data_IF_084210006650
#
_entry.id   IF_084210006650
#
_cell.length_a   1.000
_cell.length_b   1.000
_cell.length_c   1.000
_cell.angle_alpha   90.00
_cell.angle_beta   90.00
_cell.angle_gamma   90.00
#
_symmetry.space_group_name_H-M   'P 1'
#
loop_
_entity.id
_entity.type
_entity.pdbx_description
1 polymer ?
#
# COMPACT_ATOMS: atom_id res chain seq x y z
N UNK A 1 -16.85 -3.12 2.53
CA UNK A 1 -15.98 -4.46 3.31
C UNK A 1 -14.81 -4.04 3.91
N UNK A 2 -14.64 -3.80 5.04
CA UNK A 2 -13.33 -3.03 6.21
C UNK A 2 -12.50 -4.11 6.08
N UNK A 3 -11.03 -3.53 5.83
CA UNK A 3 -9.84 -4.21 6.08
C UNK A 3 -9.05 -4.01 6.60
N UNK A 4 -7.93 -5.12 7.50
CA UNK A 4 -7.03 -4.38 8.08
C UNK A 4 -5.82 -4.82 7.52
N UNK A 5 -4.59 -3.80 7.75
CA UNK A 5 -3.46 -3.95 7.19
C UNK A 5 -2.68 -4.78 8.06
N UNK A 6 -1.65 -4.93 8.41
CA UNK A 6 -0.73 -5.11 9.35
C UNK A 6 0.77 -5.41 9.09
N UNK A 7 1.45 -4.40 9.47
CA UNK A 7 3.37 -4.24 9.25
C UNK A 7 3.85 -4.91 10.50
N UNK A 8 4.18 -5.88 10.60
CA UNK A 8 5.04 -7.01 11.69
C UNK A 8 6.16 -6.33 10.94
N UNK A 9 7.01 -5.87 12.47
CA UNK A 9 8.26 -5.24 12.65
C UNK A 9 9.62 -6.69 12.26
N UNK A 10 9.38 -7.63 12.37
CA UNK A 10 10.15 -9.05 12.10
C UNK A 10 9.52 -10.01 11.77
N UNK A 11 10.52 -10.71 11.08
CA UNK A 11 9.83 -12.16 10.48
C UNK A 11 9.24 -12.80 11.68
N UNK A 12 10.02 -13.06 12.83
CA UNK A 12 9.09 -13.66 13.72
C UNK A 12 7.91 -13.14 13.96
N UNK A 13 7.38 -11.82 14.11
CA UNK A 13 5.99 -11.24 14.48
C UNK A 13 5.31 -12.01 13.10
N UNK A 14 5.50 -11.66 11.66
CA UNK A 14 4.74 -12.27 11.11
C UNK A 14 4.19 -13.51 10.73
N UNK A 15 5.42 -14.54 11.57
CA UNK A 15 4.63 -15.59 11.61
C UNK A 15 4.16 -16.10 12.93
N UNK A 16 3.92 -15.11 14.04
CA UNK A 16 3.38 -15.47 15.11
C UNK A 16 1.97 -14.96 14.96
N UNK A 17 1.73 -13.84 14.27
CA UNK A 17 0.47 -13.55 14.17
C UNK A 17 -0.20 -13.99 12.76
N UNK A 18 0.51 -14.52 11.88
CA UNK A 18 -0.62 -15.63 10.85
C UNK A 18 -0.85 -17.17 12.00
N UNK A 19 -0.31 -17.35 12.37
CA UNK A 19 -0.68 -18.81 13.72
C UNK A 19 -1.64 -18.18 14.15
N UNK A 20 -1.49 -16.98 14.83
CA UNK A 20 -2.60 -16.88 15.72
C UNK A 20 -3.80 -16.74 15.07
N UNK A 21 -4.00 -15.73 13.74
CA UNK A 21 -5.00 -15.68 13.07
C UNK A 21 -5.62 -16.95 12.54
N UNK A 22 -4.89 -17.55 12.09
CA UNK A 22 -5.40 -19.19 11.61
C UNK A 22 -5.60 -20.25 12.55
N UNK A 23 -5.32 -19.74 14.12
CA UNK A 23 -6.03 -20.57 14.92
C UNK A 23 -7.43 -20.12 15.33
N UNK A 24 -7.64 -18.51 15.26
CA UNK A 24 -8.74 -18.10 15.41
C UNK A 24 -10.00 -18.19 14.09
N UNK A 25 -9.60 -19.23 13.33
CA UNK A 25 -10.18 -19.17 12.61
C UNK A 25 -10.20 -18.07 11.27
N UNK A 26 -9.36 -16.80 11.54
CA UNK A 26 -10.15 -15.77 10.76
C UNK A 26 -9.10 -15.41 9.22
N UNK A 27 -9.26 -15.67 8.38
CA UNK A 27 -8.54 -15.86 6.74
C UNK A 27 -7.89 -14.82 6.76
N UNK A 28 -6.39 -14.87 6.98
CA UNK A 28 -5.45 -13.70 6.31
C UNK A 28 -4.89 -14.68 5.08
N UNK A 29 -4.37 -13.21 4.22
CA UNK A 29 -3.12 -13.42 3.60
C UNK A 29 -2.00 -12.30 3.88
N UNK A 30 -0.36 -13.05 2.88
CA UNK A 30 0.54 -12.23 3.58
C UNK A 30 0.28 -11.73 1.68
N UNK A 31 0.66 -10.44 1.96
CA UNK A 31 0.94 -9.74 0.51
C UNK A 31 2.14 -10.06 0.19
N UNK A 32 2.02 -9.59 -1.30
CA UNK A 32 3.79 -10.08 -1.74
C UNK A 32 4.28 -8.19 -1.92
N UNK A 33 5.55 -8.31 -2.01
CA UNK A 33 6.17 -6.99 -2.37
C UNK A 33 5.41 -5.90 -2.97
N UNK A 34 4.88 -6.58 -4.00
CA UNK A 34 4.00 -6.06 -5.25
C UNK A 34 2.84 -5.57 -4.90
N UNK A 35 1.78 -6.78 -4.32
CA UNK A 35 0.71 -6.30 -3.40
C UNK A 35 0.61 -4.71 -2.88
N UNK A 36 1.86 -4.95 -1.80
CA UNK A 36 2.66 -4.07 -1.05
C UNK A 36 2.75 -2.27 -1.74
N UNK A 37 3.67 -2.23 -2.74
CA UNK A 37 3.76 -1.56 -3.11
C UNK A 37 2.50 -0.27 -4.01
N UNK A 38 1.48 -1.97 -4.60
CA UNK A 38 0.24 -1.12 -4.89
C UNK A 38 -0.70 -0.48 -3.91
N UNK A 39 -0.62 -1.10 -2.79
CA UNK A 39 -1.34 -0.47 -1.78
C UNK A 39 -0.80 0.69 -1.28
N UNK A 40 0.77 0.68 -1.17
CA UNK A 40 1.29 2.17 -0.96
C UNK A 40 0.65 3.08 -1.86
N UNK A 41 0.67 2.79 -3.11
CA UNK A 41 0.65 3.86 -4.22
C UNK A 41 -1.42 3.95 -4.27
N UNK A 42 -2.07 3.38 -4.38
CA UNK A 42 -3.21 3.59 -3.75
C UNK A 42 -3.81 4.49 -2.40
N UNK A 43 -2.64 4.63 -1.49
CA UNK A 43 -3.10 5.64 -0.16
C UNK A 43 -2.58 6.78 -0.34
N UNK A 44 -1.82 6.63 -1.36
CA UNK A 44 -0.84 7.92 -2.14
C UNK A 44 -1.72 8.83 -2.65
N UNK A 45 -2.22 8.01 -3.91
CA UNK A 45 -3.26 8.78 -4.79
C UNK A 45 -4.65 9.22 -3.69
N UNK A 46 -5.13 8.49 -2.26
CA UNK A 46 -6.13 8.61 -2.22
C UNK A 46 -5.84 10.40 -1.20
N UNK A 47 -4.73 10.20 -0.85
CA UNK A 47 -4.15 11.37 -0.39
C UNK A 47 -3.85 13.08 -0.82
N UNK A 48 -3.25 12.64 -2.16
CA UNK A 48 -2.93 13.33 -3.17
C UNK A 48 -4.26 14.39 -3.23
N UNK A 49 -3.78 15.78 -2.94
CA UNK A 49 -4.53 17.18 -3.70
C UNK A 49 -4.90 16.58 -5.23
N UNK A 50 -5.74 16.50 -5.59
CA UNK A 50 -6.25 16.12 -7.11
C UNK A 50 -7.23 17.35 -8.16
N UNK A 51 -6.72 18.64 -7.12
CA UNK A 51 -7.37 19.99 -7.56
C UNK A 51 -6.12 20.95 -7.91
N UNK A 52 -5.12 20.18 -7.52
CA UNK A 52 -3.17 20.62 -8.29
C UNK A 52 -3.45 20.18 -9.45
N UNK A 53 -3.76 20.97 -10.59
CA UNK A 53 -3.44 20.81 -11.58
C UNK A 53 -2.50 20.93 -12.37
N UNK A 54 -1.26 20.76 -13.22
CA UNK A 54 -0.52 21.78 -14.10
C UNK A 54 -0.93 21.26 -15.51
N UNK A 55 -0.36 21.57 -16.64
CA UNK A 55 -0.88 22.56 -18.17
C UNK A 55 0.24 21.67 -18.65
N UNK A 56 -0.28 20.73 -19.60
CA UNK A 56 0.90 19.78 -20.76
C UNK A 56 2.08 20.23 -20.83
N UNK A 57 1.92 21.87 -21.67
CA UNK A 57 3.15 22.82 -22.27
C UNK A 57 4.12 23.12 -20.30
N UNK A 58 3.83 23.12 -19.70
CA UNK A 58 4.60 22.93 -18.09
C UNK A 58 5.41 21.63 -17.96
N UNK A 59 4.57 20.87 -18.21
CA UNK A 59 5.22 19.05 -17.89
C UNK A 59 6.30 19.46 -18.87
N UNK A 60 5.84 19.19 -20.16
CA UNK A 60 6.68 18.85 -21.54
C UNK A 60 8.23 19.83 -21.14
N UNK A 61 8.09 21.10 -20.70
CA UNK A 61 8.97 21.88 -20.40
C UNK A 61 9.84 21.76 -19.34
N UNK A 62 10.06 20.61 -18.44
CA UNK A 62 10.72 19.77 -17.11
C UNK A 62 11.32 18.90 -17.73
N UNK A 63 10.27 17.84 -18.94
CA UNK A 63 10.98 16.61 -19.90
C UNK A 63 11.98 16.94 -20.64
N UNK A 64 12.09 17.88 -21.53
CA UNK A 64 12.60 18.36 -22.37
C UNK A 64 13.92 19.39 -22.43
N UNK A 65 14.47 19.44 -21.46
CA UNK A 65 15.69 20.07 -20.40
C UNK A 65 16.63 19.37 -19.92
#
# INVERSE_FOLDING_TARGET
>A
MSSIVINPKSSEELKFISELLKKLGVKSKVLSDEDSEDLGLALLMREADRTETVSEEEIMSKLNG
#
